data_IF_532281939076
#
_entry.id   IF_532281939076
#
_cell.length_a   1.000
_cell.length_b   1.000
_cell.length_c   1.000
_cell.angle_alpha   90.00
_cell.angle_beta   90.00
_cell.angle_gamma   90.00
#
_symmetry.space_group_name_H-M   'P 1'
#
loop_
_entity.id
_entity.type
_entity.pdbx_description
1 polymer ?
#
# COMPACT_ATOMS: atom_id res chain seq x y z
N UNK A 1 -41.62 31.55 23.36
CA UNK A 1 -40.35 31.39 22.71
C UNK A 1 -39.68 29.99 22.57
N UNK A 2 -40.48 29.03 23.11
CA UNK A 2 -39.65 27.52 23.36
C UNK A 2 -40.22 26.83 22.23
N UNK A 3 -41.19 26.74 21.30
CA UNK A 3 -41.52 26.15 20.45
C UNK A 3 -41.15 26.16 18.95
N UNK A 4 -40.65 27.94 19.15
CA UNK A 4 -39.94 28.22 17.63
C UNK A 4 -38.75 27.56 17.48
N UNK A 5 -38.00 28.22 18.84
CA UNK A 5 -36.09 27.52 18.81
C UNK A 5 -36.32 26.17 18.23
N UNK A 6 -36.93 25.06 18.30
CA UNK A 6 -36.90 23.69 18.19
C UNK A 6 -37.84 23.40 17.17
N UNK A 7 -38.45 24.45 16.48
CA UNK A 7 -38.26 24.13 14.46
C UNK A 7 -37.53 24.39 13.50
N UNK A 8 -37.30 25.68 14.26
CA UNK A 8 -35.77 26.04 13.74
C UNK A 8 -33.96 24.68 13.89
N UNK A 9 -34.22 24.66 15.26
CA UNK A 9 -33.01 23.53 14.97
C UNK A 9 -32.92 22.33 13.87
N UNK A 10 -34.69 21.97 13.84
CA UNK A 10 -34.83 20.86 12.91
C UNK A 10 -34.49 21.11 11.59
N UNK A 11 -34.74 22.42 11.56
CA UNK A 11 -34.78 23.03 9.79
C UNK A 11 -33.26 23.20 9.30
N UNK A 12 -32.10 23.42 10.86
CA UNK A 12 -30.94 23.71 10.51
C UNK A 12 -30.17 22.18 10.15
N UNK A 13 -30.79 21.23 10.95
CA UNK A 13 -30.35 19.69 10.50
C UNK A 13 -30.92 19.54 9.60
N UNK A 14 -31.86 19.46 8.74
CA UNK A 14 -32.65 18.77 7.89
C UNK A 14 -31.10 19.59 6.24
N UNK A 15 -31.10 21.32 6.53
CA UNK A 15 -30.34 22.02 5.65
C UNK A 15 -28.91 21.15 5.58
N UNK A 16 -28.15 20.78 6.43
CA UNK A 16 -26.87 20.22 6.74
C UNK A 16 -26.80 18.81 6.19
N UNK A 17 -28.02 18.04 5.73
CA UNK A 17 -27.88 16.82 5.11
C UNK A 17 -28.45 17.08 3.79
N UNK A 18 -29.23 17.68 2.90
CA UNK A 18 -29.33 18.12 2.20
C UNK A 18 -28.28 18.79 1.24
N UNK A 19 -27.46 19.40 1.81
CA UNK A 19 -26.15 20.02 1.05
C UNK A 19 -24.98 19.47 1.14
N UNK A 20 -25.14 17.98 0.99
CA UNK A 20 -23.78 17.25 0.83
C UNK A 20 -24.34 16.40 -0.52
N UNK A 21 -25.24 15.98 -1.07
CA UNK A 21 -25.84 15.59 -2.39
C UNK A 21 -26.43 16.46 -2.77
N UNK A 22 -26.63 16.88 -4.41
CA UNK A 22 -27.81 16.94 -5.27
C UNK A 22 -29.17 16.35 -4.70
N UNK A 23 -30.34 16.57 -4.60
CA UNK A 23 -31.42 16.18 -4.27
C UNK A 23 -32.14 15.01 -3.88
N UNK A 24 -31.30 14.09 -4.91
CA UNK A 24 -31.59 12.46 -4.64
C UNK A 24 -30.98 11.87 -3.61
N UNK A 25 -30.66 12.60 -2.79
CA UNK A 25 -30.33 11.81 -0.94
C UNK A 25 -31.41 11.56 -0.87
N UNK A 26 -32.31 12.72 -0.69
CA UNK A 26 -34.21 12.55 0.00
C UNK A 26 -34.83 11.36 -0.25
N UNK A 27 -34.82 10.69 -1.34
CA UNK A 27 -35.46 9.56 -1.81
C UNK A 27 -35.22 8.00 -1.44
N UNK A 28 -34.06 7.70 -1.17
CA UNK A 28 -33.26 6.83 -0.78
C UNK A 28 -33.32 6.91 1.09
N UNK A 29 -33.14 7.90 1.54
CA UNK A 29 -33.32 7.94 2.96
C UNK A 29 -34.74 8.10 3.19
N UNK A 30 -35.58 8.82 2.61
CA UNK A 30 -37.25 8.67 2.70
C UNK A 30 -37.87 7.09 2.50
N UNK A 31 -37.47 6.12 1.66
CA UNK A 31 -37.31 4.90 1.78
C UNK A 31 -36.56 3.90 2.73
N UNK A 32 -35.42 4.45 3.23
CA UNK A 32 -34.86 3.94 4.58
C UNK A 32 -33.99 2.57 4.60
N UNK A 33 -33.47 3.08 2.90
CA UNK A 33 -32.41 2.23 2.57
C UNK A 33 -31.05 2.21 2.71
N UNK A 34 -30.61 3.60 3.56
CA UNK A 34 -29.48 3.56 4.10
C UNK A 34 -28.96 3.95 5.04
N UNK A 35 -29.97 3.29 6.52
CA UNK A 35 -29.84 3.41 7.55
C UNK A 35 -28.72 2.42 7.86
N UNK A 36 -27.85 2.36 7.49
CA UNK A 36 -26.40 1.27 7.90
C UNK A 36 -25.55 2.13 8.65
N UNK A 37 -25.42 0.92 9.62
CA UNK A 37 -23.86 1.45 9.87
C UNK A 37 -22.60 0.43 9.63
N UNK A 38 -21.99 0.36 8.81
CA UNK A 38 -21.15 -0.50 8.48
C UNK A 38 -19.95 -0.46 9.20
N UNK A 39 -19.58 0.23 10.10
CA UNK A 39 -18.75 0.12 11.54
C UNK A 39 -18.92 -0.54 12.14
N UNK A 40 -20.19 -0.89 12.75
CA UNK A 40 -21.00 -1.90 13.95
C UNK A 40 -20.62 -3.66 13.13
N UNK A 41 -20.13 -3.25 11.99
CA UNK A 41 -20.78 -4.66 10.91
C UNK A 41 -21.49 -5.60 10.96
N UNK A 42 -22.79 -4.77 10.96
CA UNK A 42 -23.94 -4.48 10.19
C UNK A 42 -24.45 -3.90 8.52
N UNK A 43 -23.90 -4.88 7.68
CA UNK A 43 -23.84 -4.20 6.60
C UNK A 43 -25.36 -4.96 5.80
N UNK A 44 -26.40 -5.39 5.90
CA UNK A 44 -27.64 -5.74 5.61
C UNK A 44 -28.21 -4.64 4.62
N UNK A 45 -28.17 -3.53 4.56
CA UNK A 45 -28.72 -2.36 3.57
C UNK A 45 -27.88 -1.84 2.78
N UNK A 46 -26.65 -1.99 3.01
CA UNK A 46 -25.29 -1.40 2.17
C UNK A 46 -25.17 -1.78 0.58
N UNK A 47 -25.90 -2.79 0.34
CA UNK A 47 -25.87 -3.24 -1.39
C UNK A 47 -26.99 -1.90 -1.72
N UNK A 48 -28.65 -1.94 -1.20
CA UNK A 48 -29.50 -1.41 -1.39
C UNK A 48 -29.11 -0.19 -1.23
N UNK A 49 -28.59 0.30 -0.71
CA UNK A 49 -28.00 2.37 -0.23
C UNK A 49 -27.20 2.39 -1.68
N UNK A 50 -26.25 1.63 -1.64
CA UNK A 50 -25.21 1.71 -2.94
C UNK A 50 -25.96 1.80 -4.62
N UNK A 51 -27.17 0.66 -4.21
CA UNK A 51 -27.57 0.92 -5.84
C UNK A 51 -28.62 1.82 -5.83
N UNK A 52 -28.87 2.74 -4.75
CA UNK A 52 -29.81 3.65 -4.60
C UNK A 52 -29.40 5.08 -5.43
N UNK A 53 -27.97 5.43 -4.40
CA UNK A 53 -27.01 6.43 -4.69
C UNK A 53 -26.87 6.53 -6.10
N UNK A 54 -26.75 4.96 -6.87
CA UNK A 54 -25.46 5.01 -7.95
C UNK A 54 -24.59 5.70 -8.24
N UNK A 55 -24.88 6.77 -8.97
CA UNK A 55 -23.43 6.99 -9.55
C UNK A 55 -22.72 8.00 -8.47
N UNK A 56 -23.91 8.60 -7.33
CA UNK A 56 -23.68 10.20 -6.80
C UNK A 56 -22.99 9.21 -5.28
N UNK A 57 -22.76 7.69 -5.56
CA UNK A 57 -22.12 6.67 -4.38
C UNK A 57 -20.58 7.46 -4.09
N UNK A 58 -20.25 8.01 -4.99
CA UNK A 58 -18.76 8.56 -3.91
C UNK A 58 -18.86 9.99 -3.68
N UNK A 59 -19.70 10.57 -3.87
CA UNK A 59 -19.98 12.24 -2.71
C UNK A 59 -20.76 11.99 -1.98
N UNK A 60 -22.03 11.30 -1.61
CA UNK A 60 -22.65 10.98 -0.76
C UNK A 60 -22.35 10.14 0.09
N UNK A 61 -21.77 8.94 0.30
CA UNK A 61 -21.01 7.72 1.01
C UNK A 61 -20.61 8.15 2.53
N UNK A 62 -19.87 9.80 2.33
CA UNK A 62 -19.90 10.34 3.32
C UNK A 62 -20.59 10.52 4.41
N UNK A 63 -21.50 11.30 3.32
CA UNK A 63 -23.34 11.27 4.54
C UNK A 63 -23.87 10.91 4.59
N UNK A 64 -23.81 9.28 4.45
CA UNK A 64 -24.75 8.38 4.72
C UNK A 64 -23.89 7.63 5.58
N UNK A 65 -22.78 7.71 5.97
CA UNK A 65 -21.71 7.22 6.97
C UNK A 65 -21.31 5.18 6.13
N UNK A 66 -21.33 5.23 5.27
CA UNK A 66 -21.26 3.92 4.67
C UNK A 66 -19.76 4.32 3.50
N UNK A 67 -18.85 5.63 3.57
CA UNK A 67 -17.68 5.27 2.93
C UNK A 67 -16.75 4.65 3.77
N UNK A 68 -15.68 4.02 3.39
CA UNK A 68 -14.42 3.29 3.99
C UNK A 68 -13.95 4.92 4.77
N UNK A 69 -13.98 4.57 5.91
CA UNK A 69 -13.39 5.65 6.72
C UNK A 69 -11.74 5.94 6.44
N UNK A 70 -11.92 7.11 5.53
CA UNK A 70 -10.45 7.79 5.03
C UNK A 70 -9.59 8.17 6.25
N UNK A 71 -8.95 7.66 6.49
CA UNK A 71 -7.97 7.85 7.15
C UNK A 71 -7.33 9.18 6.31
N UNK A 72 -7.53 10.66 6.88
CA UNK A 72 -7.15 12.31 5.92
C UNK A 72 -5.83 11.85 6.79
N UNK A 73 -5.13 11.18 7.09
CA UNK A 73 -3.58 10.94 7.21
C UNK A 73 -3.61 10.55 5.42
N UNK A 74 -3.68 11.44 4.65
CA UNK A 74 -3.17 11.58 3.47
C UNK A 74 -1.32 10.87 3.70
N UNK A 75 -1.76 9.69 2.79
CA UNK A 75 -0.38 8.78 3.16
C UNK A 75 0.27 10.10 2.02
N UNK A 76 1.53 10.60 2.13
CA UNK A 76 2.24 11.81 1.23
C UNK A 76 2.29 10.64 -0.31
N UNK A 77 2.40 12.11 -1.23
CA UNK A 77 2.43 11.09 -2.36
C UNK A 77 3.71 10.34 -2.29
N UNK A 78 4.71 10.40 -1.73
CA UNK A 78 6.26 9.29 -1.35
C UNK A 78 5.17 7.74 -0.48
N UNK A 79 3.88 7.52 -0.38
CA UNK A 79 3.66 6.68 -0.07
C UNK A 79 2.98 5.93 -1.33
N UNK A 80 2.68 6.54 -2.74
CA UNK A 80 2.80 6.12 -3.36
C UNK A 80 3.76 5.89 -4.72
N UNK A 81 3.63 4.74 -5.18
CA UNK A 81 4.75 4.27 -6.22
C UNK A 81 4.49 3.48 -7.38
N UNK A 82 4.90 3.17 -8.46
CA UNK A 82 4.95 2.46 -9.96
C UNK A 82 5.71 1.07 -9.65
N UNK A 83 5.54 -0.12 -9.97
CA UNK A 83 6.41 -0.80 -9.69
C UNK A 83 6.25 -1.80 -10.86
N UNK A 84 7.56 -2.36 -11.41
CA UNK A 84 7.85 -3.21 -12.27
C UNK A 84 8.91 -3.98 -12.31
N UNK A 85 8.85 -5.19 -13.10
CA UNK A 85 9.97 -6.52 -13.10
C UNK A 85 10.52 -5.98 -14.85
N UNK A 86 11.82 -5.60 -14.84
CA UNK A 86 12.23 -5.30 -15.41
C UNK A 86 12.82 -6.64 -16.46
N UNK A 87 12.86 -6.32 -17.82
CA UNK A 87 13.42 -7.60 -18.86
C UNK A 87 14.37 -7.85 -18.79
N UNK A 88 14.99 -9.17 -19.37
CA UNK A 88 16.53 -9.10 -19.26
C UNK A 88 17.97 -8.27 -18.15
N UNK A 89 17.17 -9.09 -17.13
CA UNK A 89 18.01 -8.03 -15.77
C UNK A 89 19.66 -8.98 -15.99
N UNK A 90 20.16 -8.48 -15.69
CA UNK A 90 22.08 -8.88 -15.54
C UNK A 90 22.53 -8.47 -14.29
N UNK A 91 22.11 -9.99 -13.55
CA UNK A 91 22.81 -9.71 -11.68
C UNK A 91 23.81 -9.24 -11.76
N UNK A 92 24.80 -10.06 -12.69
CA UNK A 92 26.31 -9.38 -12.52
C UNK A 92 27.12 -8.19 -12.55
N UNK A 93 26.41 -7.93 -13.69
CA UNK A 93 26.31 -6.11 -13.80
C UNK A 93 26.08 -5.09 -12.43
N UNK A 94 24.50 -4.98 -12.04
CA UNK A 94 24.05 -4.98 -10.56
C UNK A 94 24.98 -4.89 -9.55
N UNK A 95 25.16 -6.34 -9.04
CA UNK A 95 26.44 -6.59 -8.21
C UNK A 95 27.91 -5.70 -8.58
N UNK A 96 28.53 -6.15 -9.29
CA UNK A 96 29.20 -5.24 -9.72
C UNK A 96 29.31 -3.50 -9.49
N UNK A 97 28.32 -3.02 -9.46
CA UNK A 97 27.98 -1.72 -9.65
C UNK A 97 27.50 -1.20 -7.85
N UNK A 98 27.39 -1.97 -7.60
CA UNK A 98 26.73 -1.76 -6.10
C UNK A 98 28.06 -2.64 -4.80
N UNK A 99 28.84 -2.60 -4.99
CA UNK A 99 29.85 -3.81 -4.18
C UNK A 99 30.70 -2.53 -4.33
N UNK A 100 30.99 -2.11 -3.29
CA UNK A 100 32.54 -1.12 -2.43
C UNK A 100 31.96 0.27 -2.33
N UNK A 101 32.54 1.26 -1.93
CA UNK A 101 32.35 2.61 -2.09
C UNK A 101 32.34 2.92 -3.81
N UNK A 102 31.46 3.92 -4.28
CA UNK A 102 31.37 4.32 -5.28
C UNK A 102 31.73 5.92 -5.16
N UNK A 103 31.86 6.53 -6.37
CA UNK A 103 32.04 8.09 -6.27
C UNK A 103 30.79 8.32 -7.06
N UNK A 104 29.36 7.68 -7.71
CA UNK A 104 28.21 8.27 -7.75
C UNK A 104 27.61 9.15 -7.12
N UNK A 105 26.72 9.98 -7.62
CA UNK A 105 25.72 10.51 -6.62
C UNK A 105 24.19 9.79 -6.51
N UNK A 106 24.38 8.40 -5.92
CA UNK A 106 23.72 7.35 -5.76
C UNK A 106 23.70 6.71 -4.19
N UNK A 107 22.58 6.79 -3.61
CA UNK A 107 22.98 6.13 -2.25
C UNK A 107 21.92 4.60 -2.51
N UNK A 108 23.68 3.95 -2.33
CA UNK A 108 23.38 2.18 -2.39
C UNK A 108 22.60 1.83 -0.74
N UNK A 109 21.99 0.65 -0.89
CA UNK A 109 21.42 0.37 0.91
C UNK A 109 21.09 -0.91 0.09
N UNK A 110 21.90 -1.68 1.11
CA UNK A 110 21.65 -3.58 1.66
C UNK A 110 21.51 -3.91 3.13
N UNK A 111 20.52 -4.66 3.01
CA UNK A 111 19.65 -5.19 4.21
C UNK A 111 19.44 -6.12 4.36
N UNK A 112 19.62 -7.22 5.45
CA UNK A 112 18.86 -8.85 5.35
C UNK A 112 17.19 -8.43 4.47
N UNK A 113 17.70 -9.89 4.12
CA UNK A 113 16.21 -10.25 2.72
C UNK A 113 15.15 -10.02 4.13
N UNK A 114 15.40 -10.28 5.39
CA UNK A 114 14.32 -10.53 6.34
C UNK A 114 13.70 -9.53 6.93
N UNK A 115 14.54 -8.31 7.21
CA UNK A 115 13.79 -6.78 7.09
C UNK A 115 12.74 -6.87 5.92
N UNK A 116 13.01 -7.04 4.79
CA UNK A 116 11.86 -6.89 3.71
C UNK A 116 10.50 -7.39 4.45
N UNK A 117 10.38 -8.56 4.87
CA UNK A 117 9.00 -9.31 5.36
C UNK A 117 8.62 -8.36 6.30
N UNK A 118 9.58 -7.82 7.02
CA UNK A 118 8.67 -6.68 8.09
C UNK A 118 7.90 -5.90 8.16
N UNK A 119 8.14 -4.96 6.51
CA UNK A 119 7.35 -4.30 6.39
C UNK A 119 6.28 -4.81 5.64
N UNK A 120 6.09 -6.12 5.21
CA UNK A 120 4.82 -6.91 5.04
C UNK A 120 3.85 -7.40 6.14
N UNK A 121 4.23 -7.14 7.33
CA UNK A 121 3.40 -7.97 8.22
C UNK A 121 2.29 -7.31 8.97
N UNK A 122 1.91 -6.39 8.42
CA UNK A 122 0.64 -5.25 8.12
C UNK A 122 0.09 -5.76 7.37
N UNK A 123 0.06 -7.17 6.84
CA UNK A 123 -0.42 -8.11 5.62
C UNK A 123 -0.73 -9.76 6.40
N UNK A 124 0.13 -9.71 7.08
CA UNK A 124 0.24 -11.62 7.86
C UNK A 124 -0.73 -11.63 9.27
N UNK A 125 -1.38 -10.16 9.71
CA UNK A 125 -2.33 -10.05 10.75
C UNK A 125 -3.47 -10.62 9.78
N UNK A 126 -3.84 -10.58 8.95
CA UNK A 126 -5.10 -10.94 8.02
C UNK A 126 -4.85 -12.70 7.58
N UNK A 127 -4.07 -12.99 7.41
CA UNK A 127 -4.12 -14.46 6.83
C UNK A 127 -4.03 -15.56 8.59
N UNK A 128 -3.40 -15.06 9.79
CA UNK A 128 -3.90 -15.41 10.75
C UNK A 128 -5.27 -15.75 11.14
N UNK A 129 -6.25 -15.06 10.74
CA UNK A 129 -7.27 -15.39 10.90
C UNK A 129 -7.91 -16.47 9.72
N UNK A 130 -7.66 -17.13 9.25
CA UNK A 130 -7.79 -17.72 8.26
C UNK A 130 -7.19 -19.58 8.98
N UNK A 131 -7.72 -19.56 9.85
CA UNK A 131 -8.15 -21.90 10.48
C UNK A 131 -6.39 -22.73 10.57
N UNK A 132 -5.55 -22.30 11.22
CA UNK A 132 -4.85 -23.83 11.83
C UNK A 132 -5.95 -24.39 12.44
N UNK A 133 -5.77 -25.60 11.55
CA UNK A 133 -5.97 -26.92 12.36
C UNK A 133 -4.82 -27.68 11.94
N UNK A 134 -4.67 -28.65 13.21
CA UNK A 134 -3.02 -29.10 13.28
C UNK A 134 -3.14 -30.59 12.89
N UNK A 135 -2.77 -30.49 11.51
CA UNK A 135 -2.36 -31.92 11.27
C UNK A 135 -1.05 -32.72 11.75
N UNK A 136 -1.82 -33.37 12.98
CA UNK A 136 -0.58 -34.56 13.97
C UNK A 136 0.43 -35.33 12.95
N UNK A 137 1.56 -35.31 12.96
CA UNK A 137 2.34 -36.90 13.28
C UNK A 137 2.22 -37.28 11.95
N UNK A 138 3.69 -36.88 10.98
CA UNK A 138 4.04 -37.91 10.77
C UNK A 138 5.90 -38.28 11.07
N UNK A 139 6.49 -39.61 11.83
CA UNK A 139 7.61 -39.89 12.18
C UNK A 139 8.63 -39.75 11.41
N UNK A 140 10.20 -39.43 11.75
CA UNK A 140 11.49 -39.63 11.38
C UNK A 140 12.10 -40.88 11.18
N UNK A 141 12.70 -41.39 9.99
CA UNK A 141 13.63 -42.32 10.44
C UNK A 141 15.05 -40.80 10.37
N UNK A 142 16.08 -41.28 11.27
CA UNK A 142 17.27 -41.28 11.45
C UNK A 142 18.15 -41.96 10.25
N UNK A 143 18.46 -40.22 9.33
CA UNK A 143 19.80 -40.84 8.54
C UNK A 143 20.64 -39.37 8.41
N UNK A 144 21.65 -39.13 9.27
CA UNK A 144 22.42 -37.76 8.50
C UNK A 144 22.78 -38.21 7.47
N UNK A 145 23.53 -37.42 7.03
CA UNK A 145 24.92 -36.92 6.66
C UNK A 145 25.17 -36.01 7.12
N UNK A 146 25.92 -35.40 7.53
CA UNK A 146 26.57 -33.85 8.17
C UNK A 146 26.91 -33.06 7.01
N UNK A 147 25.67 -32.22 6.20
CA UNK A 147 26.12 -30.96 6.10
C UNK A 147 26.57 -30.07 6.67
N UNK A 148 27.89 -29.77 6.73
CA UNK A 148 28.73 -28.65 7.32
C UNK A 148 27.69 -27.45 6.99
N UNK A 149 27.10 -26.61 8.22
CA UNK A 149 26.85 -25.40 7.86
C UNK A 149 27.96 -24.44 7.80
N UNK A 150 27.65 -24.12 6.50
CA UNK A 150 28.85 -23.38 6.26
C UNK A 150 28.21 -22.18 6.65
N UNK A 151 28.78 -21.02 7.11
CA UNK A 151 28.00 -19.67 7.83
C UNK A 151 27.08 -18.88 6.13
N UNK A 152 26.45 -19.08 5.90
CA UNK A 152 25.11 -18.68 5.00
C UNK A 152 24.87 -17.29 5.44
N UNK A 153 26.06 -16.27 4.91
CA UNK A 153 25.90 -15.19 5.66
C UNK A 153 24.38 -14.70 4.79
N UNK A 154 23.49 -14.31 6.08
CA UNK A 154 22.15 -14.03 5.95
C UNK A 154 21.96 -13.49 4.39
N UNK A 155 21.04 -13.73 3.46
CA UNK A 155 21.26 -12.97 1.77
C UNK A 155 20.58 -11.28 2.57
N UNK A 156 21.71 -11.11 1.46
CA UNK A 156 21.10 -8.95 1.49
C UNK A 156 20.18 -8.66 0.11
N UNK A 157 19.15 -7.96 0.31
CA UNK A 157 18.27 -7.46 -0.73
C UNK A 157 19.27 -5.72 -0.72
N UNK A 158 19.96 -5.65 -2.08
CA UNK A 158 20.30 -4.62 -2.17
C UNK A 158 19.51 -3.82 -3.21
N UNK A 159 19.82 -2.41 -2.83
CA UNK A 159 18.59 -1.89 -3.85
C UNK A 159 19.68 -0.13 -4.20
N UNK A 160 19.88 0.25 -5.02
CA UNK A 160 19.96 1.52 -5.42
C UNK A 160 18.97 3.32 -5.73
N UNK A 161 18.96 4.09 -4.58
CA UNK A 161 18.44 4.85 -4.83
C UNK A 161 19.30 6.04 -5.94
N UNK A 162 18.62 6.77 -6.91
CA UNK A 162 19.35 7.97 -7.52
C UNK A 162 18.81 9.29 -6.99
N UNK A 163 19.90 10.18 -6.62
CA UNK A 163 19.65 11.94 -5.64
C UNK A 163 19.33 12.04 -6.68
N UNK A 164 19.27 12.63 -7.73
CA UNK A 164 17.99 13.36 -8.99
C UNK A 164 16.89 12.71 -9.26
N UNK A 165 16.08 13.68 -9.56
CA UNK A 165 14.63 12.91 -9.69
C UNK A 165 14.69 13.06 -11.47
N UNK A 166 13.78 11.83 -11.94
CA UNK A 166 13.63 11.54 -13.03
C UNK A 166 12.06 11.12 -13.25
N UNK A 167 11.88 11.17 -14.40
CA UNK A 167 10.61 10.70 -15.23
C UNK A 167 10.66 9.13 -14.57
N UNK A 168 9.34 8.64 -14.91
CA UNK A 168 9.18 6.99 -14.92
C UNK A 168 10.12 6.14 -15.76
N UNK A 169 10.14 6.62 -17.10
CA UNK A 169 10.95 6.20 -18.26
C UNK A 169 12.07 6.25 -18.27
N UNK A 170 12.76 7.23 -17.72
CA UNK A 170 14.14 7.04 -17.26
C UNK A 170 14.48 6.27 -15.63
N UNK A 171 13.72 6.19 -15.02
CA UNK A 171 14.09 5.18 -14.10
C UNK A 171 13.87 3.98 -14.67
N UNK A 172 13.02 3.73 -15.23
CA UNK A 172 13.54 2.36 -15.85
C UNK A 172 14.26 2.22 -16.74
N UNK A 173 15.04 3.33 -17.15
CA UNK A 173 16.01 2.60 -18.37
C UNK A 173 17.30 2.89 -17.99
N UNK A 174 17.32 3.18 -16.67
CA UNK A 174 18.90 3.64 -15.68
C UNK A 174 19.51 2.37 -14.86
N UNK A 175 17.61 2.10 -14.53
CA UNK A 175 18.03 0.33 -13.89
C UNK A 175 18.09 -0.72 -14.64
N UNK A 176 17.40 -0.25 -15.70
CA UNK A 176 17.67 -1.58 -16.89
C UNK A 176 19.22 -1.63 -17.37
N UNK A 177 19.89 -0.05 -17.37
CA UNK A 177 21.24 -0.23 -18.08
C UNK A 177 22.07 -0.17 -16.76
N UNK A 178 21.86 -0.50 -15.44
CA UNK A 178 22.76 -0.77 -14.30
C UNK A 178 22.68 -2.41 -14.05
N UNK A 179 21.63 -3.44 -14.76
CA UNK A 179 21.05 -4.61 -14.71
C UNK A 179 20.51 -5.11 -13.62
N UNK A 180 19.60 -4.00 -13.39
CA UNK A 180 18.73 -4.26 -11.70
C UNK A 180 17.84 -5.21 -12.36
N UNK A 181 16.99 -5.84 -11.46
CA UNK A 181 15.99 -7.24 -11.52
C UNK A 181 14.37 -6.23 -11.78
N UNK A 182 14.17 -5.41 -10.97
CA UNK A 182 12.99 -4.34 -10.47
C UNK A 182 13.44 -2.81 -10.42
N UNK A 183 12.28 -2.02 -11.01
CA UNK A 183 12.66 -0.74 -10.05
C UNK A 183 11.32 -0.44 -9.44
N UNK A 184 11.43 0.71 -8.82
CA UNK A 184 9.81 1.55 -7.91
C UNK A 184 10.04 3.27 -8.35
N UNK A 185 9.82 3.67 -9.12
CA UNK A 185 9.15 5.05 -9.25
C UNK A 185 8.09 5.42 -8.16
N UNK A 186 8.94 6.23 -7.15
CA UNK A 186 7.67 6.89 -6.14
C UNK A 186 7.52 7.99 -7.36
N UNK A 187 6.12 8.35 -6.21
CA UNK A 187 5.35 9.43 -7.32
C UNK A 187 5.77 11.00 -6.94
N UNK A 188 7.07 11.02 -6.12
CA UNK A 188 7.97 12.40 -5.50
C UNK A 188 8.90 12.06 -6.79
N UNK A 189 8.70 11.45 -7.67
CA UNK A 189 10.48 11.24 -9.13
C UNK A 189 11.15 10.71 -8.47
N UNK A 190 11.39 10.21 -7.34
CA UNK A 190 12.63 9.33 -6.81
C UNK A 190 12.66 8.37 -7.51
N UNK A 191 13.98 7.24 -8.18
CA UNK A 191 13.86 6.10 -8.43
C UNK A 191 14.73 5.11 -7.76
N UNK A 192 14.38 4.21 -7.31
CA UNK A 192 14.84 3.07 -7.09
C UNK A 192 14.87 1.91 -7.71
N UNK A 193 16.35 1.83 -7.69
CA UNK A 193 16.84 -0.06 -8.59
C UNK A 193 16.63 -0.91 -7.45
N UNK A 194 16.09 -2.07 -8.01
CA UNK A 194 16.00 -3.46 -7.17
C UNK A 194 17.18 -4.35 -7.36
N UNK A 195 18.02 -5.09 -6.85
CA UNK A 195 18.61 -6.14 -7.12
C UNK A 195 17.98 -7.23 -6.63
N UNK A 196 18.47 -8.57 -7.42
CA UNK A 196 18.10 -10.08 -7.91
C UNK A 196 17.89 -10.17 -6.54
N UNK A 197 18.61 -9.97 -5.52
CA UNK A 197 18.45 -11.27 -4.34
C UNK A 197 17.42 -10.35 -3.32
N UNK A 198 16.71 -9.59 -3.66
CA UNK A 198 15.39 -9.21 -3.30
C UNK A 198 14.02 -9.84 -2.87
N UNK A 199 13.18 -9.94 -2.53
CA UNK A 199 12.14 -11.29 -2.63
C UNK A 199 11.25 -10.29 -3.50
N UNK A 200 10.60 -9.01 -2.98
CA UNK A 200 9.81 -7.85 -3.52
C UNK A 200 10.46 -7.13 -4.30
N UNK A 201 9.75 -5.82 -4.01
CA UNK A 201 10.05 -4.29 -4.33
C UNK A 201 10.83 -3.35 -3.79
N UNK A 202 11.84 -3.95 -2.13
CA UNK A 202 13.03 -3.23 -1.70
C UNK A 202 11.95 -3.09 -0.94
N UNK A 203 12.45 -1.26 -0.13
CA UNK A 203 11.89 -0.98 0.75
C UNK A 203 10.54 0.58 0.10
N UNK A 204 10.04 0.72 1.19
CA UNK A 204 8.75 1.20 0.46
C UNK A 204 8.96 2.96 1.29
N UNK A 205 10.26 3.33 1.61
CA UNK A 205 10.50 4.51 1.70
C UNK A 205 11.49 5.37 0.98
N UNK A 206 11.16 6.17 0.49
CA UNK A 206 11.88 6.76 -0.20
C UNK A 206 13.41 7.85 0.59
N UNK A 207 14.05 7.46 0.08
CA UNK A 207 15.77 7.48 0.35
C UNK A 207 16.46 8.67 -0.94
N UNK A 208 15.88 9.28 -1.94
CA UNK A 208 16.49 10.03 -2.85
C UNK A 208 16.90 11.43 -2.19
N UNK A 209 18.11 12.12 -2.84
CA UNK A 209 17.94 13.33 -1.71
C UNK A 209 17.52 14.84 -2.44
N UNK A 210 17.63 14.35 -3.78
CA UNK A 210 17.11 16.00 -4.27
C UNK A 210 15.68 15.79 -4.60
N UNK A 211 14.39 15.23 -4.26
CA UNK A 211 13.11 15.22 -4.49
C UNK A 211 12.41 15.40 -3.78
N UNK A 212 12.14 16.99 -3.92
CA UNK A 212 10.77 17.00 -2.79
C UNK A 212 9.47 16.77 -3.59
N UNK A 213 8.40 16.48 -2.67
CA UNK A 213 7.11 16.25 -3.18
C UNK A 213 6.49 14.89 -3.62
#
# INVERSE_FOLDING_TARGET
>A
MTLAVKKANVNLIVSSILSCCKNHMHFCFLQELCQCRPIDGNCSCCKECMLCLGTLWDECCDCVGMCNPRNYSDTPPTSKSTVEELHEPIPSLFRALTEGETHLHWNIVSFPVSEELTYHENLVSFLESFDMSPLQNVSLPEESPHVQLENEKEPHCTVVYFDDCMSIHQCKNSCESMGASKYRWFHNACCECIGPDCIDYGNKVVKCMNCTF
#
